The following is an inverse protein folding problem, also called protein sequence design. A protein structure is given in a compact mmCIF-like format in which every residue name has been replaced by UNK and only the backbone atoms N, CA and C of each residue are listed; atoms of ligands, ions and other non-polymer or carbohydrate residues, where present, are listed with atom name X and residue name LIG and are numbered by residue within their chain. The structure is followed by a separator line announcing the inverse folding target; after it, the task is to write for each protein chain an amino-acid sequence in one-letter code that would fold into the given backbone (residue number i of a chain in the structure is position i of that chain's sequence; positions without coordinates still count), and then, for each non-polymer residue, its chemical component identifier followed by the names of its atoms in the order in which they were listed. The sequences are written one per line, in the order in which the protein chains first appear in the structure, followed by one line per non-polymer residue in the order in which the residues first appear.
data_IF_754187475308
#
_entry.id   IF_754187475308
#
_cell.length_a   1.000
_cell.length_b   1.000
_cell.length_c   1.000
_cell.angle_alpha   90.00
_cell.angle_beta   90.00
_cell.angle_gamma   90.00
#
_symmetry.space_group_name_H-M   'P 1'
#
loop_
_entity.id
_entity.type
_entity.pdbx_description
1 polymer ?
#
# COMPACT_ATOMS: atom_id res chain seq x y z
N UNK A 1 9.45 -13.22 -14.16
CA UNK A 1 9.74 -12.69 -12.66
C UNK A 1 9.71 -11.56 -13.71
N UNK A 2 9.15 -10.17 -12.17
CA UNK A 2 8.97 -9.00 -12.83
C UNK A 2 9.98 -8.16 -12.93
N UNK A 3 10.44 -7.16 -14.02
CA UNK A 3 11.21 -6.31 -14.26
C UNK A 3 10.49 -4.75 -14.61
N UNK A 4 11.05 -3.71 -13.46
CA UNK A 4 10.67 -2.65 -13.79
C UNK A 4 11.16 -1.86 -14.75
N UNK A 5 10.23 -1.23 -15.07
CA UNK A 5 10.11 -0.19 -16.48
C UNK A 5 11.55 1.02 -16.56
N UNK A 6 12.78 0.78 -17.12
CA UNK A 6 13.96 1.56 -16.84
C UNK A 6 13.41 3.25 -16.46
N UNK A 7 12.22 3.34 -17.09
CA UNK A 7 12.24 5.00 -17.14
C UNK A 7 10.98 5.24 -16.10
N UNK A 8 10.85 4.59 -15.40
CA UNK A 8 9.80 4.42 -14.12
C UNK A 8 9.74 5.89 -13.35
N UNK A 9 10.93 6.44 -13.95
CA UNK A 9 11.12 7.72 -12.90
C UNK A 9 10.60 9.37 -14.24
N UNK A 10 10.73 9.26 -14.81
CA UNK A 10 11.07 10.38 -16.06
C UNK A 10 9.21 11.12 -15.79
N UNK A 11 8.64 10.53 -15.49
CA UNK A 11 6.92 11.25 -15.55
C UNK A 11 6.28 11.43 -14.59
N UNK A 12 7.05 10.58 -13.42
CA UNK A 12 6.34 11.50 -12.22
C UNK A 12 7.47 12.67 -11.22
N UNK A 13 6.00 13.49 -10.86
CA UNK A 13 6.41 14.73 -9.62
C UNK A 13 7.01 13.76 -8.35
N UNK A 14 8.18 14.22 -7.87
CA UNK A 14 8.36 14.02 -6.41
C UNK A 14 8.20 14.96 -5.94
N UNK A 15 7.48 15.11 -4.55
CA UNK A 15 7.34 16.67 -3.85
C UNK A 15 8.38 15.56 -2.41
N UNK A 16 9.14 16.68 -1.23
CA UNK A 16 9.94 16.05 -0.09
C UNK A 16 8.79 16.27 0.67
N UNK A 17 8.74 15.78 1.66
CA UNK A 17 7.69 15.43 2.80
C UNK A 17 8.15 16.46 4.19
N UNK A 18 8.13 17.65 3.57
CA UNK A 18 8.85 18.73 4.91
C UNK A 18 10.54 18.05 5.13
N UNK A 19 10.95 18.01 6.64
CA UNK A 19 11.72 17.80 6.52
C UNK A 19 12.56 16.45 6.77
N UNK A 20 11.68 15.51 6.81
CA UNK A 20 11.90 14.02 6.81
C UNK A 20 13.32 13.90 5.97
N UNK A 21 13.46 13.41 4.82
CA UNK A 21 14.40 13.14 3.95
C UNK A 21 13.52 12.82 3.41
N UNK A 22 12.40 11.96 3.25
CA UNK A 22 11.61 11.51 1.94
C UNK A 22 11.25 12.29 0.65
N UNK A 23 10.85 11.39 -0.72
CA UNK A 23 10.09 12.08 -1.44
C UNK A 23 8.89 11.40 -1.54
N UNK A 24 7.67 11.85 -1.80
CA UNK A 24 6.75 11.10 -2.29
C UNK A 24 5.89 11.77 -3.64
N UNK A 25 6.07 10.74 -4.13
CA UNK A 25 5.30 10.72 -5.63
C UNK A 25 3.97 11.72 -5.94
N UNK A 26 3.39 12.50 -6.71
CA UNK A 26 2.98 13.09 -6.59
C UNK A 26 1.36 12.32 -6.68
N UNK A 27 1.45 10.93 -6.78
CA UNK A 27 0.13 10.07 -6.77
C UNK A 27 0.87 8.83 -6.00
N UNK A 28 0.27 8.32 -5.05
CA UNK A 28 0.38 7.25 -4.21
C UNK A 28 -1.16 5.92 -4.92
N UNK A 29 -0.74 4.45 -4.28
CA UNK A 29 -1.20 4.00 -4.63
C UNK A 29 -2.28 3.63 -3.03
N UNK A 30 -2.98 3.53 -3.20
CA UNK A 30 -4.36 3.44 -1.98
C UNK A 30 -4.73 1.77 -1.91
N UNK A 31 -3.98 0.71 -1.08
CA UNK A 31 -5.13 -0.89 -0.94
C UNK A 31 -5.65 -0.82 -0.47
N UNK A 32 -6.68 -0.35 -0.10
CA UNK A 32 -8.16 -0.47 0.47
C UNK A 32 -9.10 -1.67 -0.16
N UNK A 33 -9.14 -1.28 -1.93
CA UNK A 33 -9.91 -2.26 -2.36
C UNK A 33 -8.94 -2.89 -3.41
N UNK A 34 -9.29 -3.65 -3.72
CA UNK A 34 -9.08 -4.99 -4.42
C UNK A 34 -7.51 -5.79 -4.45
N UNK A 35 -7.29 -5.34 -2.87
CA UNK A 35 -5.97 -6.25 -2.25
C UNK A 35 -6.73 -7.56 -1.37
N UNK A 36 -7.65 -7.66 -0.79
CA UNK A 36 -8.10 -8.44 0.15
C UNK A 36 -8.41 -9.64 -0.73
N UNK A 37 -8.93 -10.93 0.17
CA UNK A 37 -8.77 -12.28 -0.27
C UNK A 37 -9.78 -12.64 -1.19
N UNK A 38 -10.87 -11.73 -1.62
CA UNK A 38 -11.64 -11.95 -2.61
C UNK A 38 -11.58 -11.75 -4.11
N UNK A 39 -10.14 -10.89 -4.15
CA UNK A 39 -9.64 -10.17 -5.55
C UNK A 39 -8.57 -11.30 -6.10
N UNK A 40 -8.70 -10.83 -7.10
CA UNK A 40 -7.97 -12.15 -8.17
C UNK A 40 -6.26 -11.30 -7.94
N UNK A 41 -5.48 -12.50 -7.42
CA UNK A 41 -4.04 -12.26 -7.23
C UNK A 41 -3.05 -11.90 -8.58
N UNK A 42 -3.49 -12.06 -9.79
CA UNK A 42 -2.74 -12.07 -10.73
C UNK A 42 -3.08 -10.13 -11.03
N UNK A 43 -4.29 -9.88 -10.94
CA UNK A 43 -5.13 -8.41 -10.85
C UNK A 43 -3.86 -7.59 -10.08
N UNK A 44 -4.12 -8.33 -8.73
CA UNK A 44 -3.10 -7.13 -7.60
C UNK A 44 -1.53 -7.17 -8.70
N UNK A 45 -0.92 -8.01 -8.79
CA UNK A 45 0.14 -7.86 -9.17
C UNK A 45 0.39 -7.09 -10.08
N UNK A 46 -0.67 -6.96 -11.39
CA UNK A 46 -0.70 -6.05 -12.37
C UNK A 46 -1.04 -4.57 -12.21
N UNK A 47 -1.66 -4.34 -11.09
CA UNK A 47 -1.98 -2.90 -10.54
C UNK A 47 -1.01 -2.65 -10.10
N UNK A 48 0.18 -3.26 -9.42
CA UNK A 48 1.29 -2.63 -8.65
C UNK A 48 2.28 -2.49 -9.60
N UNK A 49 2.43 -3.42 -10.11
CA UNK A 49 3.37 -3.33 -11.74
C UNK A 49 3.34 -1.98 -12.54
N UNK A 50 2.33 -2.00 -13.12
CA UNK A 50 1.45 -1.01 -13.76
C UNK A 50 1.77 0.65 -13.23
N UNK A 51 1.53 1.19 -11.64
CA UNK A 51 1.73 1.85 -10.33
C UNK A 51 3.42 1.89 -10.46
N UNK A 52 3.97 0.72 -10.60
CA UNK A 52 5.68 0.99 -9.71
C UNK A 52 5.95 1.38 -11.44
N UNK A 53 5.34 0.60 -12.18
CA UNK A 53 6.07 1.24 -14.08
C UNK A 53 6.14 2.67 -14.16
N UNK A 54 4.95 3.18 -13.81
CA UNK A 54 4.61 4.54 -13.96
C UNK A 54 5.57 5.82 -12.78
N UNK A 55 5.98 4.93 -11.62
CA UNK A 55 6.72 5.75 -11.04
C UNK A 55 6.01 6.05 -9.66
N UNK A 56 4.70 5.58 -9.42
CA UNK A 56 4.23 5.54 -8.56
C UNK A 56 5.10 4.49 -7.07
N UNK A 57 5.65 5.01 -6.55
CA UNK A 57 6.82 4.46 -5.23
C UNK A 57 5.99 4.65 -3.57
N UNK A 58 4.83 4.99 -3.12
CA UNK A 58 4.29 4.87 -2.27
C UNK A 58 3.14 4.44 -2.43
N UNK A 59 3.04 3.15 -1.53
CA UNK A 59 1.93 2.31 -1.07
C UNK A 59 1.36 2.19 0.15
N UNK A 60 -0.19 2.80 0.10
CA UNK A 60 -0.64 2.84 1.89
C UNK A 60 -1.81 1.83 1.82
N UNK A 61 -1.73 1.05 2.94
CA UNK A 61 -1.59 0.15 4.00
C UNK A 61 -2.63 0.10 5.17
N UNK A 62 -3.22 -0.43 5.44
CA UNK A 62 -3.78 -0.42 7.01
C UNK A 62 -4.06 -1.67 7.33
N UNK A 63 -4.08 -1.82 8.53
CA UNK A 63 -4.06 -2.99 9.63
C UNK A 63 -5.46 -3.66 9.23
N UNK A 64 -6.04 -3.50 8.59
CA UNK A 64 -7.98 -4.05 8.74
C UNK A 64 -8.53 -3.93 7.12
N UNK A 65 -7.19 -3.62 6.04
CA UNK A 65 -7.48 -3.64 4.84
C UNK A 65 -7.59 -5.14 4.51
N UNK A 66 -9.18 -5.14 3.73
CA UNK A 66 -9.60 -6.91 3.62
C UNK A 66 -10.34 -6.59 2.07
N UNK A 67 -11.58 -7.28 2.37
CA UNK A 67 -11.72 -8.39 3.62
C UNK A 67 -10.88 -9.99 3.12
N UNK A 68 -10.73 -10.59 3.82
CA UNK A 68 -10.98 -10.30 5.39
C UNK A 68 -9.83 -9.54 5.87
N UNK A 69 -9.83 -8.81 7.38
CA UNK A 69 -9.40 -7.88 7.84
C UNK A 69 -7.74 -8.61 7.57
N UNK A 70 -6.53 -7.46 7.30
CA UNK A 70 -5.36 -7.90 7.18
C UNK A 70 -5.14 -8.51 5.94
N UNK A 71 -5.94 -9.07 4.95
CA UNK A 71 -5.83 -9.64 3.94
C UNK A 71 -4.78 -8.55 3.07
N UNK A 72 -5.01 -7.41 3.18
CA UNK A 72 -4.29 -6.58 2.05
C UNK A 72 -2.99 -6.81 2.62
N UNK A 73 -2.48 -6.58 3.83
CA UNK A 73 -1.73 -6.83 3.96
C UNK A 73 -0.63 -8.25 3.72
N UNK A 74 -1.46 -8.71 3.96
CA UNK A 74 -0.48 -10.43 4.00
C UNK A 74 -0.52 -10.64 1.71
N UNK A 75 -1.26 -10.32 1.32
CA UNK A 75 -0.99 -10.29 -0.19
C UNK A 75 -0.36 -9.36 -0.97
N UNK A 76 -0.06 -8.27 -0.44
CA UNK A 76 0.96 -7.13 -0.50
C UNK A 76 2.66 -8.05 -0.10
N UNK A 77 2.45 -8.46 0.65
CA UNK A 77 3.86 -8.98 1.03
C UNK A 77 3.77 -9.92 0.49
N UNK A 78 3.20 -10.76 0.22
CA UNK A 78 3.47 -11.55 -0.65
C UNK A 78 3.96 -11.41 -2.02
N UNK A 79 3.40 -10.44 -2.57
CA UNK A 79 3.48 -10.14 -3.94
C UNK A 79 5.28 -9.26 -3.86
N UNK A 80 5.29 -8.37 -2.74
CA UNK A 80 6.60 -7.83 -2.33
C UNK A 80 7.90 -8.52 -2.12
N UNK A 81 7.79 -9.99 -1.30
CA UNK A 81 8.43 -10.81 -1.68
C UNK A 81 9.16 -11.64 -2.67
N UNK A 82 7.76 -11.90 -3.61
CA UNK A 82 8.05 -12.73 -4.90
C UNK A 82 8.31 -11.84 -5.98
N UNK A 83 8.34 -10.77 -6.12
CA UNK A 83 8.48 -10.03 -7.36
C UNK A 83 9.14 -8.61 -6.98
N UNK A 84 9.06 -7.71 -5.53
CA UNK A 84 9.06 -6.58 -6.10
C UNK A 84 10.81 -6.34 -4.70
N UNK A 85 10.77 -7.30 -4.06
CA UNK A 85 12.17 -7.37 -3.29
C UNK A 85 13.34 -6.60 -3.72
N UNK A 86 13.26 -7.02 -4.87
CA UNK A 86 14.99 -6.43 -5.54
C UNK A 86 14.44 -4.61 -5.39
N UNK A 87 13.41 -4.45 -5.64
CA UNK A 87 13.07 -2.77 -5.34
C UNK A 87 12.58 -1.87 -4.20
N UNK A 88 12.85 -2.88 -3.07
CA UNK A 88 12.09 -2.79 -1.51
C UNK A 88 13.28 -1.39 -1.83
N UNK A 89 14.36 -0.90 -1.45
CA UNK A 89 14.64 0.14 -1.42
C UNK A 89 14.34 1.75 -1.93
N UNK A 90 13.46 1.63 -3.03
CA UNK A 90 12.85 2.66 -3.71
C UNK A 90 11.37 2.59 -3.41
N UNK A 91 10.93 1.76 -2.84
CA UNK A 91 9.42 1.60 -2.26
C UNK A 91 9.13 2.39 -0.45
N UNK A 92 8.16 3.23 -1.08
CA UNK A 92 7.68 3.55 0.50
C UNK A 92 6.35 3.05 0.96
N UNK A 93 6.16 2.13 1.97
CA UNK A 93 5.26 1.60 2.06
C UNK A 93 4.26 2.00 3.77
N UNK A 94 3.50 2.50 3.39
CA UNK A 94 3.18 3.20 4.92
C UNK A 94 1.77 2.36 5.13
N UNK A 95 1.57 2.24 6.63
CA UNK A 95 0.59 1.47 7.16
C UNK A 95 -0.20 1.92 8.18
N UNK A 96 -1.46 1.77 8.68
CA UNK A 96 -2.16 2.14 9.81
C UNK A 96 -2.30 1.29 11.14
N UNK A 97 -1.71 1.56 12.02
CA UNK A 97 -3.14 0.54 13.58
C UNK A 97 -4.08 1.28 13.64
N UNK A 98 -5.16 0.47 14.28
CA UNK A 98 -5.99 1.36 15.46
C UNK A 98 -7.35 0.97 14.88
N UNK A 99 -8.02 0.05 13.76
CA UNK A 99 -9.17 -0.16 13.17
C UNK A 99 -9.11 -1.20 13.70
N UNK A 100 -10.55 -1.16 14.09
CA UNK A 100 -11.32 -2.79 14.50
C UNK A 100 -11.29 -3.74 13.43
N UNK A 101 -10.29 -5.06 14.55
CA UNK A 101 -10.34 -5.80 13.55
C UNK A 101 -10.68 -7.67 14.09
N UNK A 102 -11.59 -7.00 15.21
CA UNK A 102 -12.71 -7.62 16.53
C UNK A 102 -13.78 -7.44 17.10
N UNK A 103 -14.60 -8.24 17.50
CA UNK A 103 -15.83 -7.22 18.06
C UNK A 103 -15.48 -7.54 19.28
N UNK A 104 -16.20 -6.31 20.54
CA UNK A 104 -15.87 -6.16 21.85
C UNK A 104 -15.96 -4.60 22.44
N UNK A 105 -15.52 -4.36 23.03
CA UNK A 105 -15.91 -3.25 23.57
C UNK A 105 -14.97 -1.99 23.47
N UNK A 106 -13.65 -2.50 23.01
CA UNK A 106 -12.64 -1.61 22.48
C UNK A 106 -12.48 -1.82 20.41
N UNK A 107 -13.26 -2.34 20.18
CA UNK A 107 -13.17 -2.73 18.52
C UNK A 107 -14.00 -1.18 18.46
N UNK A 108 -13.16 -0.18 17.49
CA UNK A 108 -13.83 1.52 17.42
C UNK A 108 -13.39 1.03 15.90
N UNK A 109 -14.14 2.12 15.55
CA UNK A 109 -15.02 2.76 14.28
C UNK A 109 -14.13 3.60 14.16
N UNK A 110 -13.31 4.20 12.63
CA UNK A 110 -13.24 5.30 12.20
C UNK A 110 -13.87 6.61 12.83
N UNK A 111 -15.06 6.84 12.83
CA UNK A 111 -15.78 7.67 13.34
C UNK A 111 -15.59 7.46 15.20
N UNK A 112 -15.70 6.58 15.73
CA UNK A 112 -15.40 6.61 17.08
C UNK A 112 -14.40 6.73 17.17
N UNK A 113 -13.14 6.25 16.86
CA UNK A 113 -11.89 6.76 17.13
C UNK A 113 -11.63 8.25 17.09
N UNK A 114 -12.19 9.30 16.24
CA UNK A 114 -11.85 10.30 15.90
C UNK A 114 -13.13 10.84 17.18
N UNK A 115 -13.83 10.56 17.41
CA UNK A 115 -14.57 11.33 18.53
C UNK A 115 -13.80 11.69 19.79
N UNK A 116 -12.32 10.55 19.64
CA UNK A 116 -11.68 10.48 20.74
C UNK A 116 -9.76 10.93 20.92
N UNK A 117 -10.48 11.74 19.33
CA UNK A 117 -8.69 12.53 19.24
C UNK A 117 -8.97 13.81 20.24
#
# INVERSE_FOLDING_TARGET
MYQAANDRYEKMAYVRCGKSGLKLPAISLGLWHNFGDTGVYENMKEILFTAFDNGIVHFDLANNYGPAYGSAEKNFGKILKEELGMYRDELLISTKAGFDMWEGPYAVSYTHLRAHE
#
